data_IF_510360354595
#
_entry.id   IF_510360354595
#
_cell.length_a   1.000
_cell.length_b   1.000
_cell.length_c   1.000
_cell.angle_alpha   90.00
_cell.angle_beta   90.00
_cell.angle_gamma   90.00
#
_symmetry.space_group_name_H-M   'P 1'
#
loop_
_entity.id
_entity.type
_entity.pdbx_description
1 polymer ?
#
# COMPACT_ATOMS: atom_id res chain seq x y z
N UNK A 1 38.82 -58.02 -24.19
CA UNK A 1 40.42 -57.10 -25.60
C UNK A 1 41.39 -58.07 -24.33
N UNK A 2 42.42 -58.25 -25.11
CA UNK A 2 43.65 -58.54 -24.53
C UNK A 2 44.88 -58.57 -25.71
N UNK A 3 45.53 -58.29 -25.35
CA UNK A 3 47.05 -58.25 -26.42
C UNK A 3 47.16 -59.61 -26.50
N UNK A 4 47.94 -59.65 -27.84
CA UNK A 4 48.38 -60.62 -28.53
C UNK A 4 49.64 -61.38 -27.52
N UNK A 5 48.98 -63.30 -27.22
CA UNK A 5 49.58 -63.60 -25.70
C UNK A 5 50.38 -65.12 -26.12
N UNK A 6 50.04 -65.03 -27.80
CA UNK A 6 50.85 -66.48 -28.09
C UNK A 6 52.56 -66.42 -28.84
N UNK A 7 52.66 -67.76 -28.94
CA UNK A 7 54.63 -67.48 -29.13
C UNK A 7 54.99 -67.01 -30.62
N UNK A 8 54.27 -66.41 -31.04
CA UNK A 8 54.54 -65.90 -32.37
C UNK A 8 54.87 -64.40 -31.58
N UNK A 9 54.40 -64.04 -30.26
CA UNK A 9 54.04 -62.53 -29.66
C UNK A 9 55.42 -61.90 -29.40
N UNK A 10 56.42 -60.83 -29.50
CA UNK A 10 57.41 -60.07 -29.56
C UNK A 10 57.47 -59.33 -27.94
N UNK A 11 58.51 -59.21 -26.93
CA UNK A 11 57.71 -58.56 -25.41
C UNK A 11 58.25 -56.79 -25.69
N UNK A 12 58.72 -56.30 -27.18
CA UNK A 12 59.42 -55.35 -27.60
C UNK A 12 58.34 -54.33 -28.95
N UNK A 13 57.70 -53.42 -28.51
CA UNK A 13 56.73 -53.42 -29.81
C UNK A 13 57.76 -53.25 -30.65
N UNK A 14 58.00 -53.43 -32.13
CA UNK A 14 58.70 -53.31 -33.13
C UNK A 14 58.96 -51.60 -33.61
N UNK A 15 60.02 -51.13 -34.25
CA UNK A 15 60.12 -49.71 -34.43
C UNK A 15 59.10 -49.60 -36.04
N UNK A 16 57.65 -48.57 -35.46
CA UNK A 16 57.30 -48.40 -36.25
C UNK A 16 57.37 -48.01 -37.60
N UNK A 17 56.98 -48.09 -38.89
CA UNK A 17 57.46 -47.95 -39.93
C UNK A 17 57.25 -46.28 -40.73
N UNK A 18 58.16 -45.93 -41.17
CA UNK A 18 57.59 -44.36 -41.81
C UNK A 18 56.07 -44.45 -42.40
N UNK A 19 55.78 -43.00 -42.41
CA UNK A 19 54.56 -42.83 -43.32
C UNK A 19 54.74 -43.36 -44.61
N UNK A 20 53.58 -43.80 -44.98
CA UNK A 20 54.30 -44.50 -46.70
C UNK A 20 53.21 -43.95 -47.65
N UNK A 21 52.20 -43.11 -47.29
CA UNK A 21 51.07 -42.45 -47.95
C UNK A 21 50.88 -41.23 -47.42
N UNK A 22 50.88 -40.11 -48.00
CA UNK A 22 49.98 -38.62 -47.28
C UNK A 22 48.86 -38.63 -47.74
N UNK A 23 48.38 -39.69 -48.38
CA UNK A 23 46.69 -39.68 -48.42
C UNK A 23 46.48 -41.10 -48.13
N UNK A 24 45.27 -40.94 -47.72
CA UNK A 24 44.40 -41.91 -46.66
C UNK A 24 44.11 -43.00 -47.93
N UNK A 25 44.14 -44.11 -47.67
CA UNK A 25 44.44 -45.48 -48.36
C UNK A 25 42.97 -46.39 -48.14
N UNK A 26 42.15 -47.71 -48.66
CA UNK A 26 41.59 -48.42 -48.55
C UNK A 26 41.59 -49.44 -48.68
N UNK A 27 41.28 -50.45 -48.38
CA UNK A 27 40.95 -52.38 -48.43
C UNK A 27 40.68 -52.28 -49.98
N UNK A 28 41.30 -53.17 -50.23
CA UNK A 28 40.98 -53.75 -51.70
C UNK A 28 40.95 -54.96 -51.65
N UNK A 29 40.46 -56.03 -52.16
CA UNK A 29 40.18 -57.23 -52.41
C UNK A 29 41.10 -58.10 -53.68
N UNK A 30 42.04 -57.02 -54.08
CA UNK A 30 42.72 -57.37 -55.42
C UNK A 30 42.26 -57.15 -56.32
N UNK A 31 43.35 -57.49 -57.64
CA UNK A 31 42.41 -57.47 -58.97
C UNK A 31 43.52 -56.83 -60.37
N UNK A 32 43.43 -57.92 -61.69
CA UNK A 32 43.92 -57.94 -62.55
C UNK A 32 45.38 -58.02 -61.81
N UNK A 33 46.42 -58.72 -61.44
CA UNK A 33 47.55 -59.07 -60.89
C UNK A 33 47.61 -58.14 -59.75
N UNK A 34 47.34 -57.07 -59.44
CA UNK A 34 47.57 -56.58 -57.73
C UNK A 34 46.81 -57.56 -56.59
N UNK A 35 47.52 -57.80 -55.42
CA UNK A 35 47.41 -58.65 -54.70
C UNK A 35 46.39 -57.57 -53.67
N UNK A 36 45.83 -58.30 -52.77
CA UNK A 36 44.92 -58.07 -52.22
C UNK A 36 45.50 -57.37 -50.71
N UNK A 37 45.31 -56.19 -50.51
CA UNK A 37 45.96 -55.14 -49.18
C UNK A 37 45.78 -56.21 -47.82
N UNK A 38 46.84 -56.31 -47.45
CA UNK A 38 47.08 -57.08 -46.07
C UNK A 38 47.31 -55.80 -45.04
N UNK A 39 46.38 -55.56 -43.74
CA UNK A 39 47.11 -54.93 -42.11
C UNK A 39 48.35 -55.60 -42.07
N UNK A 40 49.61 -55.03 -41.97
CA UNK A 40 50.85 -55.07 -41.50
C UNK A 40 50.98 -55.47 -40.12
N UNK A 41 51.95 -55.56 -38.97
CA UNK A 41 51.93 -55.83 -38.14
C UNK A 41 52.16 -54.35 -37.23
N UNK A 42 52.53 -53.51 -37.65
CA UNK A 42 52.19 -51.79 -37.15
C UNK A 42 50.80 -51.39 -37.09
N UNK A 43 49.94 -51.78 -37.91
CA UNK A 43 48.17 -51.24 -37.90
C UNK A 43 47.53 -52.26 -36.91
N UNK A 44 48.18 -53.38 -36.74
CA UNK A 44 47.47 -54.22 -35.26
C UNK A 44 47.75 -53.94 -34.18
N UNK A 45 49.58 -54.06 -34.17
CA UNK A 45 49.77 -53.12 -33.01
C UNK A 45 48.97 -51.60 -32.62
N UNK A 46 48.61 -50.62 -33.76
CA UNK A 46 48.28 -49.59 -33.51
C UNK A 46 46.85 -50.06 -32.66
N UNK A 47 46.08 -50.99 -33.78
CA UNK A 47 44.83 -51.05 -33.47
C UNK A 47 44.64 -51.81 -32.19
N UNK A 48 45.75 -52.60 -31.39
CA UNK A 48 45.18 -53.23 -30.38
C UNK A 48 45.98 -52.38 -29.10
N UNK A 49 46.86 -51.94 -29.25
CA UNK A 49 47.16 -50.78 -28.54
C UNK A 49 45.79 -49.53 -28.10
N UNK A 50 45.13 -49.17 -29.12
CA UNK A 50 44.33 -48.01 -28.73
C UNK A 50 43.03 -48.79 -28.01
N UNK A 51 42.76 -49.96 -28.45
CA UNK A 51 42.00 -50.68 -27.12
C UNK A 51 42.35 -51.02 -26.18
N UNK A 52 43.49 -51.08 -26.02
CA UNK A 52 43.59 -51.24 -24.49
C UNK A 52 44.18 -50.35 -23.58
N UNK A 53 44.36 -49.40 -24.31
CA UNK A 53 44.58 -47.60 -23.61
C UNK A 53 42.97 -47.19 -23.13
N UNK A 54 41.36 -47.21 -24.26
CA UNK A 54 40.25 -47.62 -23.53
C UNK A 54 40.40 -48.06 -22.32
N UNK A 55 40.32 -49.60 -22.33
CA UNK A 55 40.39 -50.00 -20.83
C UNK A 55 41.01 -49.41 -19.88
N UNK A 56 42.56 -48.81 -20.37
CA UNK A 56 43.42 -48.34 -19.03
C UNK A 56 43.18 -47.21 -18.59
N UNK A 57 42.15 -46.33 -19.47
CA UNK A 57 41.56 -45.26 -19.10
C UNK A 57 40.56 -45.00 -18.31
N UNK A 58 39.92 -45.86 -18.56
CA UNK A 58 38.60 -46.83 -17.76
C UNK A 58 38.88 -47.36 -16.60
N UNK A 59 40.50 -47.56 -16.13
CA UNK A 59 40.98 -48.76 -15.30
C UNK A 59 40.31 -49.96 -14.43
N UNK A 60 40.14 -50.81 -16.18
CA UNK A 60 39.90 -51.72 -16.31
C UNK A 60 41.02 -52.72 -16.86
N UNK A 61 41.26 -53.65 -15.93
CA UNK A 61 42.42 -54.83 -16.48
C UNK A 61 42.39 -55.69 -17.70
N UNK A 62 42.85 -55.74 -18.59
CA UNK A 62 42.76 -56.77 -19.74
C UNK A 62 42.01 -58.46 -19.42
N UNK A 63 41.39 -58.76 -19.82
CA UNK A 63 40.64 -60.02 -19.61
C UNK A 63 40.61 -60.65 -20.67
N UNK A 64 41.35 -61.88 -20.69
CA UNK A 64 40.92 -62.65 -22.12
C UNK A 64 39.82 -63.62 -22.21
N UNK A 65 38.76 -63.81 -20.76
CA UNK A 65 38.17 -64.27 -20.97
C UNK A 65 36.38 -63.20 -20.79
N UNK A 66 36.52 -62.41 -20.85
CA UNK A 66 35.72 -61.38 -20.89
C UNK A 66 35.51 -60.10 -22.02
N UNK A 67 34.24 -60.74 -22.48
CA UNK A 67 34.37 -60.47 -24.21
C UNK A 67 33.47 -58.69 -23.81
N UNK A 68 33.39 -58.17 -22.77
CA UNK A 68 32.03 -57.04 -22.89
C UNK A 68 33.22 -55.55 -22.05
N UNK A 69 34.72 -55.71 -22.11
CA UNK A 69 35.29 -55.00 -21.48
C UNK A 69 35.54 -53.56 -22.13
N UNK A 70 34.92 -53.62 -23.40
CA UNK A 70 35.22 -52.55 -24.52
C UNK A 70 33.71 -51.76 -23.83
N UNK A 71 32.70 -52.16 -23.90
CA UNK A 71 31.48 -51.70 -23.22
C UNK A 71 31.13 -51.46 -21.84
N UNK A 72 31.62 -52.10 -21.30
CA UNK A 72 31.86 -50.94 -19.70
C UNK A 72 32.96 -50.27 -19.53
N UNK A 73 34.18 -50.14 -20.53
CA UNK A 73 35.33 -49.13 -20.44
C UNK A 73 34.08 -48.03 -21.10
N UNK A 74 33.41 -48.13 -21.87
CA UNK A 74 32.94 -46.75 -22.47
C UNK A 74 32.00 -46.50 -21.67
N UNK A 75 31.14 -47.06 -20.76
CA UNK A 75 30.02 -47.22 -20.02
C UNK A 75 30.84 -46.27 -18.38
N UNK A 76 32.05 -46.14 -18.37
CA UNK A 76 32.94 -45.50 -17.04
C UNK A 76 33.29 -44.41 -17.85
N UNK A 77 33.20 -44.30 -19.13
CA UNK A 77 34.06 -43.36 -19.56
C UNK A 77 33.22 -41.55 -19.91
N UNK A 78 31.64 -42.42 -20.30
CA UNK A 78 30.81 -41.58 -20.79
C UNK A 78 29.97 -41.55 -20.02
N UNK A 79 28.94 -40.27 -19.79
CA UNK A 79 27.98 -40.18 -19.13
C UNK A 79 26.53 -40.80 -19.42
N UNK A 80 26.27 -41.27 -18.40
CA UNK A 80 25.01 -42.49 -18.55
C UNK A 80 23.61 -41.32 -18.12
N UNK A 81 22.62 -41.44 -19.30
CA UNK A 81 21.40 -40.83 -18.93
C UNK A 81 20.88 -41.41 -18.23
N UNK A 82 20.93 -42.70 -18.13
CA UNK A 82 19.66 -42.99 -17.00
C UNK A 82 20.47 -42.92 -15.19
N UNK A 83 21.66 -42.66 -15.44
CA UNK A 83 22.77 -42.39 -13.76
C UNK A 83 21.94 -40.52 -13.35
N UNK A 84 21.11 -40.32 -14.07
CA UNK A 84 21.04 -38.27 -14.08
C UNK A 84 21.97 -37.26 -13.71
N UNK A 85 22.74 -37.79 -14.09
CA UNK A 85 23.93 -37.12 -12.99
C UNK A 85 24.93 -37.39 -11.64
N UNK A 86 24.46 -38.41 -11.36
CA UNK A 86 25.08 -39.29 -10.58
C UNK A 86 26.66 -39.25 -10.33
N UNK A 87 26.84 -40.02 -11.37
CA UNK A 87 28.11 -40.44 -12.56
C UNK A 87 29.05 -38.97 -12.55
N UNK A 88 28.69 -38.59 -12.37
CA UNK A 88 29.37 -36.95 -12.65
C UNK A 88 30.61 -36.88 -11.55
N UNK A 89 31.90 -36.93 -11.74
CA UNK A 89 32.92 -37.07 -11.09
C UNK A 89 32.77 -35.65 -9.64
N UNK A 90 33.03 -34.37 -10.61
CA UNK A 90 32.83 -33.48 -9.59
C UNK A 90 31.72 -32.49 -10.11
N UNK A 91 30.93 -33.02 -8.75
CA UNK A 91 29.32 -32.38 -9.12
C UNK A 91 29.16 -30.49 -8.99
N UNK A 92 30.58 -30.36 -7.91
CA UNK A 92 30.35 -29.07 -7.78
C UNK A 92 31.31 -28.14 -8.79
N UNK A 93 32.23 -28.67 -9.21
CA UNK A 93 32.46 -27.97 -10.62
C UNK A 93 31.81 -28.10 -11.67
N UNK A 94 30.85 -29.29 -11.81
CA UNK A 94 29.86 -29.12 -12.86
C UNK A 94 28.42 -27.96 -12.53
N UNK A 95 28.25 -28.12 -11.65
CA UNK A 95 27.30 -26.80 -11.12
C UNK A 95 27.90 -25.48 -11.41
N UNK A 96 28.81 -25.22 -11.67
CA UNK A 96 29.92 -23.88 -11.47
C UNK A 96 29.96 -23.60 -12.81
N UNK A 97 30.31 -24.77 -14.14
CA UNK A 97 30.33 -24.25 -15.31
C UNK A 97 28.31 -24.25 -16.13
N UNK A 98 27.80 -24.74 -15.04
CA UNK A 98 26.40 -24.39 -15.51
C UNK A 98 26.03 -23.48 -14.94
N UNK A 99 26.50 -22.45 -14.08
CA UNK A 99 25.71 -21.19 -13.60
C UNK A 99 24.83 -21.31 -12.39
N UNK A 100 24.71 -22.64 -11.79
CA UNK A 100 23.38 -23.04 -11.02
C UNK A 100 23.91 -23.47 -9.69
N UNK A 101 25.37 -22.59 -8.76
CA UNK A 101 25.68 -22.71 -7.82
C UNK A 101 25.01 -22.35 -6.43
N UNK A 102 24.28 -21.04 -7.07
CA UNK A 102 23.32 -20.35 -5.69
C UNK A 102 21.90 -20.94 -5.24
N UNK A 103 21.89 -21.73 -6.21
CA UNK A 103 20.09 -22.62 -6.01
C UNK A 103 20.39 -24.06 -5.19
N UNK A 104 20.00 -24.06 -3.82
CA UNK A 104 20.00 -24.72 -2.56
C UNK A 104 19.04 -25.06 -2.28
N UNK A 105 18.42 -26.42 -2.56
CA UNK A 105 17.46 -27.19 -1.96
C UNK A 105 17.30 -28.51 -1.93
N UNK A 106 16.84 -29.07 -0.98
CA UNK A 106 16.79 -30.64 -0.45
C UNK A 106 15.56 -30.92 0.21
N UNK A 107 15.44 -31.74 -0.04
CA UNK A 107 14.01 -32.50 0.65
C UNK A 107 13.96 -32.73 1.89
N UNK A 108 13.00 -31.95 2.68
CA UNK A 108 12.95 -31.59 4.37
C UNK A 108 11.54 -31.69 4.92
N UNK A 109 10.73 -32.32 5.91
CA UNK A 109 10.25 -32.25 6.61
C UNK A 109 10.05 -31.72 7.97
N UNK A 110 11.41 -31.09 8.06
CA UNK A 110 11.80 -29.66 9.55
C UNK A 110 10.98 -28.37 9.11
N UNK A 111 10.22 -28.26 9.40
CA UNK A 111 9.42 -26.41 9.47
C UNK A 111 10.57 -25.19 9.22
N UNK A 112 12.06 -25.66 10.02
CA UNK A 112 12.99 -24.86 9.36
C UNK A 112 13.51 -25.12 8.56
N UNK A 113 13.24 -26.09 7.43
CA UNK A 113 14.14 -26.23 6.24
C UNK A 113 13.95 -25.53 5.44
N UNK A 114 14.57 -24.96 4.56
CA UNK A 114 14.37 -23.93 3.34
C UNK A 114 14.93 -24.20 2.15
N UNK A 115 14.88 -23.68 0.83
CA UNK A 115 15.25 -23.19 -0.70
C UNK A 115 16.12 -22.23 -0.17
N UNK A 116 16.76 -21.95 -0.77
CA UNK A 116 17.58 -20.61 -1.21
C UNK A 116 18.01 -20.17 -2.72
N UNK A 117 18.85 -19.10 -2.66
CA UNK A 117 19.04 -18.64 -3.67
C UNK A 117 20.53 -17.72 -2.98
N UNK A 118 21.80 -18.30 -3.38
CA UNK A 118 22.73 -17.47 -2.72
C UNK A 118 23.52 -15.51 -3.61
N UNK A 119 23.59 -14.68 -2.64
CA UNK A 119 24.39 -13.92 -3.46
C UNK A 119 26.25 -14.57 -4.05
N UNK A 120 26.65 -13.84 -4.92
CA UNK A 120 28.01 -14.67 -5.60
C UNK A 120 29.12 -14.79 -4.53
N UNK A 121 28.76 -14.18 -3.34
CA UNK A 121 30.01 -14.31 -2.12
C UNK A 121 29.73 -15.09 -1.40
N UNK A 122 28.24 -15.98 -1.49
CA UNK A 122 27.46 -16.62 -0.29
C UNK A 122 27.33 -16.21 1.19
N UNK A 123 27.33 -15.11 1.12
CA UNK A 123 26.89 -14.22 2.35
C UNK A 123 25.91 -13.41 2.86
N UNK A 124 24.62 -13.73 1.88
CA UNK A 124 23.39 -13.28 2.11
C UNK A 124 22.63 -13.93 1.20
N UNK A 125 21.42 -14.58 0.98
CA UNK A 125 20.44 -15.77 0.62
C UNK A 125 19.08 -14.86 0.43
N UNK A 126 18.24 -15.25 -0.47
CA UNK A 126 16.63 -15.14 -0.75
C UNK A 126 15.84 -16.31 -0.03
N UNK A 127 15.43 -17.08 0.70
CA UNK A 127 14.61 -18.29 1.01
C UNK A 127 13.64 -18.25 0.96
N UNK A 128 12.82 -19.26 1.01
CA UNK A 128 11.43 -19.53 1.54
C UNK A 128 11.51 -21.15 2.72
N UNK A 129 11.20 -20.98 3.69
CA UNK A 129 10.98 -22.62 4.90
C UNK A 129 9.86 -23.02 4.66
N UNK A 130 9.76 -24.11 5.28
CA UNK A 130 8.32 -25.15 5.05
C UNK A 130 7.14 -24.02 6.20
N UNK A 131 7.38 -23.61 7.28
CA UNK A 131 7.21 -23.17 8.34
C UNK A 131 6.51 -21.71 7.67
N UNK A 132 6.30 -21.21 6.81
CA UNK A 132 6.05 -20.52 5.46
C UNK A 132 6.55 -19.13 5.85
N UNK A 133 7.49 -19.05 5.66
CA UNK A 133 8.88 -18.34 6.09
C UNK A 133 9.46 -17.96 5.21
N UNK A 134 9.99 -16.47 4.92
CA UNK A 134 10.34 -16.14 3.64
C UNK A 134 11.16 -14.73 3.72
N UNK A 135 12.18 -14.78 2.96
CA UNK A 135 12.58 -13.36 2.75
C UNK A 135 14.49 -13.27 2.29
N UNK A 136 14.89 -12.08 2.75
CA UNK A 136 16.42 -12.22 2.35
C UNK A 136 17.11 -12.12 3.78
N UNK A 137 18.34 -13.00 3.93
CA UNK A 137 18.90 -12.60 5.32
C UNK A 137 20.34 -13.09 4.93
N UNK A 138 21.16 -12.86 6.38
CA UNK A 138 22.42 -12.89 6.01
C UNK A 138 22.76 -14.68 6.80
N UNK A 139 24.09 -15.31 6.53
CA UNK A 139 24.52 -16.48 7.27
C UNK A 139 24.44 -16.58 8.57
N UNK A 140 24.06 -15.55 9.14
CA UNK A 140 23.96 -15.46 10.66
C UNK A 140 22.44 -14.78 11.24
N UNK A 141 21.25 -16.03 10.18
CA UNK A 141 19.95 -15.45 10.25
C UNK A 141 19.85 -14.23 10.50
N UNK A 142 20.32 -13.00 10.86
CA UNK A 142 19.76 -11.35 10.54
C UNK A 142 19.15 -11.39 9.23
N UNK A 143 17.77 -10.56 9.25
CA UNK A 143 17.21 -10.58 8.17
C UNK A 143 17.89 -8.62 7.73
N UNK A 144 17.30 -9.13 6.39
CA UNK A 144 17.56 -8.02 5.81
C UNK A 144 16.28 -7.18 4.61
N UNK A 145 15.80 -6.07 5.54
CA UNK A 145 14.94 -5.71 4.90
C UNK A 145 15.18 -4.66 3.44
N UNK A 146 14.07 -4.84 3.02
CA UNK A 146 14.30 -3.69 1.24
C UNK A 146 14.46 -2.33 1.81
N UNK A 147 15.48 -2.19 1.61
CA UNK A 147 15.38 -0.64 1.49
C UNK A 147 14.69 0.31 0.72
N UNK A 148 14.83 1.62 0.96
CA UNK A 148 13.69 2.41 0.67
C UNK A 148 13.72 2.67 -0.96
N UNK A 149 14.70 2.93 -1.61
CA UNK A 149 14.84 3.16 -3.17
C UNK A 149 14.74 1.88 -3.64
N UNK A 150 14.25 0.61 -2.80
CA UNK A 150 13.49 -0.67 -3.75
C UNK A 150 11.97 -0.60 -3.35
N UNK A 151 11.04 0.61 -2.49
CA UNK A 151 10.16 0.18 -2.11
C UNK A 151 10.02 -0.32 -0.47
N UNK A 152 10.91 -0.65 -0.09
CA UNK A 152 10.50 -1.19 1.35
C UNK A 152 10.61 0.08 2.28
N UNK A 153 10.93 -0.42 3.36
CA UNK A 153 11.19 0.51 4.83
C UNK A 153 12.95 0.38 5.08
N UNK A 154 13.65 -0.05 4.70
CA UNK A 154 15.12 -0.64 4.78
C UNK A 154 14.73 -1.06 6.79
N UNK A 155 14.02 -1.13 7.18
CA UNK A 155 14.07 -1.42 8.73
C UNK A 155 13.08 -2.78 8.82
N UNK A 156 14.02 -3.64 9.99
CA UNK A 156 13.78 -4.54 10.70
C UNK A 156 12.68 -4.74 11.77
N UNK A 157 12.20 -3.31 12.06
CA UNK A 157 10.71 -3.05 12.92
C UNK A 157 9.71 -2.34 12.51
N UNK A 158 9.11 -2.43 13.04
CA UNK A 158 7.80 -1.65 13.08
C UNK A 158 8.07 -0.10 13.09
N UNK A 159 9.16 0.29 14.40
CA UNK A 159 9.42 1.75 14.71
C UNK A 159 10.63 1.86 13.51
N UNK A 160 11.54 0.98 13.15
CA UNK A 160 12.49 1.71 12.25
C UNK A 160 11.48 2.08 11.13
N UNK A 161 10.61 1.26 10.42
CA UNK A 161 9.64 1.45 9.31
C UNK A 161 9.07 2.71 9.65
N UNK A 162 8.19 3.22 10.50
CA UNK A 162 7.99 4.61 11.05
C UNK A 162 8.71 5.77 10.69
N UNK A 163 9.50 5.76 11.35
CA UNK A 163 11.15 6.93 11.18
C UNK A 163 11.57 6.72 9.95
N UNK A 164 11.83 5.74 8.99
CA UNK A 164 12.55 5.48 7.40
C UNK A 164 11.51 6.33 6.63
N UNK A 165 10.11 6.33 6.43
CA UNK A 165 8.59 7.00 6.09
C UNK A 165 8.16 8.63 6.82
N UNK A 166 8.91 8.80 7.56
CA UNK A 166 8.91 10.13 8.24
C UNK A 166 7.81 10.03 9.05
N UNK A 167 6.97 9.21 9.53
CA UNK A 167 5.22 9.34 9.80
C UNK A 167 5.27 10.18 11.37
N UNK A 168 6.48 10.23 11.99
CA UNK A 168 5.94 11.37 13.45
C UNK A 168 5.34 10.45 14.19
N UNK A 169 5.21 10.74 15.93
CA UNK A 169 4.90 10.05 16.53
C UNK A 169 3.28 9.89 16.69
N UNK A 170 2.74 10.58 15.66
CA UNK A 170 1.31 10.24 15.12
C UNK A 170 1.22 9.23 15.10
N UNK A 171 1.84 8.79 14.17
CA UNK A 171 1.69 7.06 13.50
C UNK A 171 1.49 6.09 14.59
N UNK A 172 1.42 6.46 15.94
CA UNK A 172 1.64 5.44 17.09
C UNK A 172 0.48 5.91 18.24
N UNK A 173 0.24 6.85 18.34
CA UNK A 173 -0.50 7.56 19.14
C UNK A 173 -1.93 7.27 18.99
N UNK A 174 -2.81 6.48 19.48
CA UNK A 174 -4.35 7.02 19.51
C UNK A 174 -5.19 7.74 19.59
N UNK A 175 -6.32 8.11 18.51
CA UNK A 175 -6.96 9.41 18.37
C UNK A 175 -7.78 9.36 19.71
N UNK A 176 -8.25 10.41 20.76
CA UNK A 176 -8.59 11.16 21.42
C UNK A 176 -8.39 11.76 22.22
N UNK A 177 -9.52 12.35 23.59
CA UNK A 177 -9.14 13.54 23.85
C UNK A 177 -8.98 13.74 25.38
N UNK A 178 -7.78 12.62 25.36
CA UNK A 178 -6.72 12.27 26.37
C UNK A 178 -5.43 13.15 26.22
N UNK A 179 -4.50 13.71 27.17
CA UNK A 179 -3.29 13.86 27.24
C UNK A 179 -1.98 12.66 26.08
N UNK A 180 -1.24 13.30 25.24
CA UNK A 180 -0.63 12.21 24.50
C UNK A 180 -1.12 11.36 23.42
N UNK A 181 -2.92 11.47 23.00
CA UNK A 181 -2.92 10.91 21.72
C UNK A 181 -3.15 12.10 21.05
N UNK A 182 -2.81 11.86 19.71
CA UNK A 182 -3.68 12.44 18.59
C UNK A 182 -5.20 13.53 18.77
N UNK A 183 -4.94 14.59 18.70
CA UNK A 183 -6.60 15.23 19.51
C UNK A 183 -7.75 15.37 18.47
N UNK A 184 -8.44 14.14 19.26
CA UNK A 184 -9.88 14.07 18.35
C UNK A 184 -10.64 15.76 18.26
N UNK A 185 -12.08 15.77 17.46
CA UNK A 185 -12.86 16.96 17.07
C UNK A 185 -13.08 17.27 18.30
N UNK A 186 -13.77 16.54 19.27
CA UNK A 186 -13.77 17.30 20.53
C UNK A 186 -13.11 17.57 22.12
N UNK A 187 -11.93 17.20 21.77
CA UNK A 187 -11.19 17.60 22.10
C UNK A 187 -10.25 19.06 22.69
N UNK A 188 -10.91 19.01 24.32
CA UNK A 188 -10.14 19.98 25.26
C UNK A 188 -9.33 20.94 24.61
N UNK A 189 -7.87 20.39 24.54
CA UNK A 189 -7.30 20.78 23.53
C UNK A 189 -6.91 21.71 22.60
N UNK A 190 -8.12 21.97 22.02
CA UNK A 190 -8.15 22.93 20.51
C UNK A 190 -8.49 24.33 21.56
N UNK A 191 -7.77 24.84 22.05
CA UNK A 191 -7.84 25.77 23.51
C UNK A 191 -8.48 27.13 22.39
N UNK A 192 -8.04 27.31 20.99
CA UNK A 192 -7.94 28.81 20.19
C UNK A 192 -9.92 28.82 20.12
N UNK A 193 -10.70 27.61 20.27
CA UNK A 193 -12.15 27.39 20.58
C UNK A 193 -12.63 27.56 21.88
N UNK A 194 -11.48 27.43 22.85
CA UNK A 194 -12.00 27.79 24.47
C UNK A 194 -13.51 26.95 24.41
N UNK A 195 -14.22 27.43 25.46
CA UNK A 195 -15.57 26.94 25.31
C UNK A 195 -16.61 26.72 24.38
N UNK A 196 -16.45 27.21 23.71
CA UNK A 196 -17.05 27.26 22.14
C UNK A 196 -17.00 25.81 21.83
N UNK A 197 -16.03 24.90 21.42
CA UNK A 197 -15.82 23.60 21.13
C UNK A 197 -16.51 22.49 21.83
N UNK A 198 -17.27 23.10 22.69
CA UNK A 198 -18.11 22.07 23.48
C UNK A 198 -19.22 22.33 23.79
N UNK A 199 -19.41 23.34 22.71
CA UNK A 199 -20.86 23.79 22.92
C UNK A 199 -22.18 23.40 21.93
N UNK A 200 -23.26 23.05 21.72
CA UNK A 200 -23.74 22.33 20.76
C UNK A 200 -24.36 23.57 20.32
N UNK A 201 -24.86 23.79 19.02
CA UNK A 201 -25.89 24.92 18.08
C UNK A 201 -26.92 24.82 19.09
N UNK A 202 -27.92 26.29 19.22
CA UNK A 202 -29.23 26.08 19.70
C UNK A 202 -29.30 27.11 20.85
N UNK A 203 -30.76 27.74 21.38
CA UNK A 203 -31.18 28.54 21.94
C UNK A 203 -31.12 28.08 23.40
N UNK A 204 -30.33 26.98 23.97
CA UNK A 204 -30.85 26.64 25.32
C UNK A 204 -29.55 27.36 26.43
N UNK A 205 -29.48 27.52 27.86
CA UNK A 205 -28.24 27.87 28.40
C UNK A 205 -27.04 26.81 27.78
N UNK A 206 -25.67 27.45 28.12
CA UNK A 206 -24.69 27.04 27.28
C UNK A 206 -24.16 26.52 25.51
N UNK A 207 -25.43 27.19 25.29
CA UNK A 207 -25.53 26.88 23.46
C UNK A 207 -25.01 28.13 22.59
N UNK A 208 -24.68 28.12 21.54
CA UNK A 208 -24.52 28.53 20.36
C UNK A 208 -25.19 28.93 19.75
N UNK A 209 -26.65 29.81 19.56
CA UNK A 209 -27.36 30.24 19.04
C UNK A 209 -26.80 30.62 17.25
N UNK A 210 -27.02 29.53 16.56
CA UNK A 210 -27.37 30.32 14.77
C UNK A 210 -27.92 31.32 14.99
N UNK A 211 -28.15 31.97 13.75
CA UNK A 211 -28.74 32.97 12.84
C UNK A 211 -30.29 32.77 13.04
N UNK A 212 -30.63 31.50 12.58
CA UNK A 212 -32.14 31.35 12.71
C UNK A 212 -32.64 31.42 13.62
N UNK A 213 -32.05 31.71 14.98
CA UNK A 213 -33.17 31.78 16.10
C UNK A 213 -32.87 33.37 16.34
N UNK A 214 -32.71 34.44 15.44
CA UNK A 214 -32.79 35.63 15.36
C UNK A 214 -33.73 35.56 14.08
N UNK A 215 -35.30 35.58 14.59
CA UNK A 215 -36.51 35.86 13.70
C UNK A 215 -36.60 37.42 13.37
N UNK A 216 -36.88 37.64 12.24
CA UNK A 216 -37.29 38.87 11.80
C UNK A 216 -37.99 38.67 10.52
N UNK A 217 -39.10 39.41 10.28
CA UNK A 217 -40.19 39.16 9.43
C UNK A 217 -41.27 41.25 9.01
N UNK A 218 -41.86 41.08 8.18
CA UNK A 218 -42.22 42.61 7.91
C UNK A 218 -44.17 41.78 7.49
N UNK A 219 -44.77 42.65 7.67
CA UNK A 219 -46.38 42.16 7.43
C UNK A 219 -46.75 43.49 6.65
N UNK A 220 -47.72 43.49 6.56
CA UNK A 220 -48.82 45.00 5.90
C UNK A 220 -48.86 46.06 7.18
N UNK A 221 -48.84 45.32 8.95
CA UNK A 221 -49.16 45.70 9.70
C UNK A 221 -47.55 46.60 10.34
N UNK A 222 -46.27 45.95 9.18
CA UNK A 222 -44.88 46.98 10.21
C UNK A 222 -44.02 45.83 10.39
N UNK A 223 -42.91 45.89 10.59
CA UNK A 223 -41.59 44.97 10.67
C UNK A 223 -41.76 44.51 12.18
N UNK A 224 -40.90 43.43 12.37
CA UNK A 224 -40.70 43.21 13.89
C UNK A 224 -39.44 42.21 13.68
N UNK A 225 -38.85 42.01 15.11
CA UNK A 225 -37.62 41.15 15.68
C UNK A 225 -37.96 40.37 16.20
N UNK A 226 -37.85 38.88 16.74
CA UNK A 226 -37.90 38.14 17.78
C UNK A 226 -36.40 37.46 18.06
N UNK A 227 -36.13 38.14 19.74
CA UNK A 227 -34.65 37.26 19.94
C UNK A 227 -34.93 35.63 20.21
N UNK A 228 -34.00 35.39 20.63
CA UNK A 228 -33.72 33.71 21.14
C UNK A 228 -34.13 33.77 22.41
N UNK A 229 -33.88 35.01 23.00
CA UNK A 229 -34.54 35.56 24.86
C UNK A 229 -36.49 35.09 24.73
N UNK A 230 -37.02 35.69 23.51
CA UNK A 230 -38.37 35.46 23.62
C UNK A 230 -38.95 36.93 23.31
N UNK A 231 -37.99 37.99 23.30
CA UNK A 231 -38.03 39.22 23.56
C UNK A 231 -38.67 39.39 21.79
N UNK A 232 -39.98 40.29 21.71
CA UNK A 232 -40.58 40.67 20.83
C UNK A 232 -39.90 42.15 20.52
N UNK A 233 -39.49 42.91 19.40
CA UNK A 233 -39.76 44.18 19.06
C UNK A 233 -40.84 44.16 17.77
N UNK A 234 -41.25 45.37 17.68
CA UNK A 234 -42.27 45.66 16.76
C UNK A 234 -42.47 46.55 16.11
N UNK A 235 -42.40 47.76 15.05
CA UNK A 235 -42.16 48.90 14.68
C UNK A 235 -43.39 48.98 13.31
N UNK A 236 -44.23 49.80 13.46
CA UNK A 236 -44.86 50.48 12.13
C UNK A 236 -45.33 51.63 12.72
N UNK A 237 -46.77 51.80 11.85
CA UNK A 237 -47.49 52.99 11.07
C UNK A 237 -49.02 52.03 11.73
N UNK A 238 -49.38 53.34 11.89
CA UNK A 238 -50.94 53.52 12.27
C UNK A 238 -52.09 55.00 12.64
N UNK A 239 -53.49 54.54 12.01
CA UNK A 239 -53.84 55.75 11.66
C UNK A 239 -54.54 55.93 13.10
N UNK A 240 -54.46 57.14 14.01
CA UNK A 240 -55.80 57.08 14.83
C UNK A 240 -57.44 57.89 14.67
N UNK A 241 -58.01 57.48 15.44
CA UNK A 241 -59.55 57.75 14.84
C UNK A 241 -60.00 58.61 15.21
N UNK A 242 -61.44 59.35 14.68
CA UNK A 242 -61.75 60.78 14.34
C UNK A 242 -62.87 60.86 15.95
N UNK A 243 -62.87 59.41 16.69
CA UNK A 243 -63.80 59.51 17.39
C UNK A 243 -63.59 57.77 18.18
N UNK A 244 -62.57 58.36 19.45
CA UNK A 244 -62.07 57.47 20.96
C UNK A 244 -60.45 57.08 20.02
N UNK A 245 -60.21 55.72 20.71
CA UNK A 245 -59.52 55.55 20.92
C UNK A 245 -59.06 54.03 19.35
N UNK A 246 -58.46 54.09 18.62
CA UNK A 246 -58.21 53.68 16.76
C UNK A 246 -57.54 51.90 17.11
N UNK A 247 -58.01 51.16 17.12
CA UNK A 247 -57.03 49.91 16.93
C UNK A 247 -56.19 49.57 15.73
N UNK A 248 -55.03 48.84 15.84
CA UNK A 248 -54.03 48.77 15.16
C UNK A 248 -53.30 47.33 15.51
N UNK A 249 -53.48 46.46 14.52
CA UNK A 249 -52.98 45.31 14.43
C UNK A 249 -51.56 45.33 14.44
N UNK A 250 -50.52 44.38 15.14
CA UNK A 250 -49.39 43.88 15.40
C UNK A 250 -49.23 42.96 13.87
N UNK A 251 -47.66 43.25 13.79
CA UNK A 251 -47.27 42.17 12.64
C UNK A 251 -46.93 40.61 13.20
N UNK A 252 -46.92 40.25 14.66
CA UNK A 252 -47.11 39.11 15.07
C UNK A 252 -47.92 39.24 16.16
N UNK A 253 -48.45 38.19 17.48
CA UNK A 253 -48.65 38.55 18.82
C UNK A 253 -47.73 38.20 19.69
N UNK A 254 -47.44 39.49 20.76
CA UNK A 254 -46.67 39.29 21.89
C UNK A 254 -47.14 37.83 22.66
N UNK A 255 -46.42 37.56 23.29
CA UNK A 255 -47.19 36.10 23.74
C UNK A 255 -46.62 36.21 25.61
N UNK A 256 -46.67 37.84 26.28
CA UNK A 256 -46.99 38.03 27.39
C UNK A 256 -46.92 39.45 27.17
N UNK A 257 -46.56 40.09 28.37
CA UNK A 257 -46.84 41.67 27.88
C UNK A 257 -45.96 42.59 27.44
N UNK A 258 -46.68 43.35 26.73
CA UNK A 258 -45.24 44.36 26.45
C UNK A 258 -45.94 45.95 26.26
N UNK A 259 -44.80 46.87 26.00
CA UNK A 259 -45.03 48.28 26.19
C UNK A 259 -45.03 48.66 25.15
N UNK A 260 -45.95 49.84 24.70
CA UNK A 260 -45.86 50.90 23.32
C UNK A 260 -45.54 51.66 23.54
N UNK A 261 -44.82 52.46 22.77
CA UNK A 261 -44.89 53.93 22.66
C UNK A 261 -45.32 54.62 20.69
N UNK A 262 -46.04 55.66 20.90
CA UNK A 262 -46.41 56.30 19.81
C UNK A 262 -46.03 57.83 19.62
N UNK A 263 -45.26 57.89 18.21
CA UNK A 263 -45.11 59.38 17.87
C UNK A 263 -45.89 59.99 16.48
N UNK A 264 -46.10 60.83 16.76
CA UNK A 264 -47.24 61.88 15.54
C UNK A 264 -46.02 62.23 14.20
N UNK A 265 -46.29 61.71 13.04
CA UNK A 265 -45.65 62.28 11.72
C UNK A 265 -46.01 63.13 11.32
N UNK A 266 -47.26 64.48 11.79
CA UNK A 266 -47.46 65.58 10.86
C UNK A 266 -46.79 66.48 11.72
N UNK A 267 -46.11 67.60 10.66
CA UNK A 267 -45.34 68.74 10.97
C UNK A 267 -46.36 70.01 10.91
N UNK A 268 -47.52 70.13 11.43
CA UNK A 268 -48.99 71.09 11.04
C UNK A 268 -49.26 71.32 12.11
N UNK A 269 -48.04 71.20 13.65
CA UNK A 269 -48.97 71.57 14.86
C UNK A 269 -48.92 70.78 15.89
N UNK A 270 -48.58 71.47 17.32
CA UNK A 270 -48.22 70.32 18.35
C UNK A 270 -49.75 69.32 18.83
N UNK A 271 -49.20 68.19 18.05
CA UNK A 271 -50.44 66.65 18.45
C UNK A 271 -49.65 65.98 18.96
N UNK A 272 -50.40 65.92 20.22
CA UNK A 272 -50.44 64.48 21.33
C UNK A 272 -50.53 63.15 20.55
N UNK A 273 -50.07 62.42 20.84
CA UNK A 273 -50.17 60.72 20.99
C UNK A 273 -50.03 59.88 21.57
N UNK A 274 -51.33 59.22 21.78
CA UNK A 274 -50.97 58.01 22.94
C UNK A 274 -51.36 56.75 22.05
N UNK A 275 -50.22 55.96 22.89
CA UNK A 275 -50.69 54.37 22.12
C UNK A 275 -50.54 53.26 23.18
N UNK A 276 -51.24 52.79 23.65
CA UNK A 276 -51.61 51.34 24.77
C UNK A 276 -51.72 50.06 23.85
N UNK A 277 -51.18 49.55 24.70
CA UNK A 277 -51.58 47.64 24.43
C UNK A 277 -53.00 47.52 25.07
N UNK A 278 -53.63 46.77 23.69
CA UNK A 278 -55.17 46.36 24.00
C UNK A 278 -55.21 44.98 24.04
N UNK A 279 -54.74 44.08 23.14
CA UNK A 279 -54.59 42.67 23.39
C UNK A 279 -52.71 42.53 22.88
N UNK A 280 -52.76 41.42 22.87
CA UNK A 280 -51.03 40.75 22.88
C UNK A 280 -51.06 40.77 21.00
N UNK A 281 -52.22 40.98 20.23
CA UNK A 281 -51.72 41.29 18.92
C UNK A 281 -52.26 42.61 18.74
N UNK A 282 -52.70 43.49 19.81
CA UNK A 282 -53.05 45.02 18.94
C UNK A 282 -52.73 46.15 19.58
N UNK A 283 -52.92 47.16 19.32
CA UNK A 283 -52.74 48.65 20.04
C UNK A 283 -53.51 49.56 19.64
N UNK A 284 -54.37 50.09 20.70
CA UNK A 284 -55.04 51.47 20.79
C UNK A 284 -53.87 52.70 20.39
N UNK A 285 -54.39 53.33 19.64
CA UNK A 285 -53.86 54.72 19.34
C UNK A 285 -55.03 55.69 19.39
N UNK A 286 -54.44 56.98 19.76
CA UNK A 286 -55.30 57.83 19.93
C UNK A 286 -54.74 59.50 19.74
N UNK A 287 -54.93 60.18 18.62
CA UNK A 287 -54.42 61.70 19.00
C UNK A 287 -55.20 62.93 19.74
N UNK A 288 -54.99 63.99 20.12
CA UNK A 288 -55.49 64.95 20.41
C UNK A 288 -54.77 66.25 19.73
N UNK A 289 -55.65 67.25 19.29
CA UNK A 289 -55.22 68.72 18.96
C UNK A 289 -55.07 69.44 20.38
N UNK A 290 -54.05 70.51 20.24
CA UNK A 290 -54.05 71.78 20.90
C UNK A 290 -55.30 71.89 21.83
N UNK A 291 -56.36 71.96 21.20
CA UNK A 291 -58.06 72.14 21.63
C UNK A 291 -58.45 71.41 22.51
N UNK A 292 -57.91 69.79 22.56
CA UNK A 292 -58.38 69.48 22.83
C UNK A 292 -59.61 68.36 22.51
N UNK A 293 -59.40 68.25 21.04
CA UNK A 293 -60.23 67.68 19.97
C UNK A 293 -59.58 66.37 19.72
N UNK A 294 -60.21 65.20 19.07
CA UNK A 294 -59.81 64.09 19.02
C UNK A 294 -59.40 64.33 17.43
N UNK A 295 -57.92 63.91 17.03
CA UNK A 295 -57.50 63.82 15.56
C UNK A 295 -57.18 62.75 14.97
N UNK A 296 -57.41 62.69 13.53
CA UNK A 296 -57.44 61.27 13.00
C UNK A 296 -55.69 62.06 12.13
N UNK A 297 -54.79 61.39 12.45
CA UNK A 297 -53.07 61.55 12.23
C UNK A 297 -52.78 60.19 12.25
N UNK A 298 -51.46 59.88 10.99
CA UNK A 298 -50.46 59.08 11.31
C UNK A 298 -49.52 59.02 12.42
N UNK A 299 -49.21 57.92 12.28
CA UNK A 299 -48.30 57.67 13.85
C UNK A 299 -47.26 56.68 13.73
N UNK A 300 -46.16 57.13 14.10
CA UNK A 300 -45.30 55.59 14.24
C UNK A 300 -45.51 55.09 15.26
N UNK A 301 -45.27 53.84 15.71
CA UNK A 301 -45.73 53.44 17.01
C UNK A 301 -43.79 52.14 17.22
N UNK A 302 -43.67 52.08 18.38
CA UNK A 302 -42.33 51.15 18.49
C UNK A 302 -43.26 50.44 19.75
N UNK A 303 -43.48 48.88 19.79
CA UNK A 303 -43.50 48.23 20.63
C UNK A 303 -42.75 47.00 20.78
N UNK A 304 -42.49 46.88 22.19
CA UNK A 304 -41.69 45.81 22.52
C UNK A 304 -41.77 44.87 24.01
N UNK A 305 -41.59 44.11 23.71
CA UNK A 305 -42.16 42.68 24.92
C UNK A 305 -41.92 41.17 24.82
N UNK A 306 -42.49 40.55 25.78
CA UNK A 306 -42.11 39.30 25.92
C UNK A 306 -43.34 38.41 25.05
#
# INVERSE_FOLDING_TARGET
MYFVDNGSAVPVMPQVKPVSSATPQFFTEGGNGTPPTYPGPDWFNIFQLELLNVLKEAQINPDKANHTQLVTAMKKLFLDASSNGSDIPDKAAFLSNLGLRAFISHPSSDPGAFSQVNSPDGSVYLFIANNDDWGAQKADGTSIPLPLERGGSGAGTASGARTAFGLGDSATKNVGTTAGTVAAGDDSRLVNLKSAANRSVGNGANQIPDMSYFKTGETSAGRWAKLPSGLIIQAGFGLTGSAGTATVNLPIPFTGTFYVVGGSIEGNGPIFVSARGLTQSTIGVVAWGRDGSIQVTNMHWLAIGV
#
